data_IF_949962428976
#
_entry.id   IF_949962428976
#
_cell.length_a   1.000
_cell.length_b   1.000
_cell.length_c   1.000
_cell.angle_alpha   90.00
_cell.angle_beta   90.00
_cell.angle_gamma   90.00
#
_symmetry.space_group_name_H-M   'P 1'
#
loop_
_entity.id
_entity.type
_entity.pdbx_description
1 polymer ?
#
# COMPACT_ATOMS: atom_id res chain seq x y z
N UNK A 1 -19.78 22.14 -61.66
CA UNK A 1 -18.34 22.67 -61.23
C UNK A 1 -17.93 23.00 -59.52
N UNK A 2 -18.18 24.05 -59.89
CA UNK A 2 -17.98 24.57 -58.59
C UNK A 2 -19.04 23.64 -57.17
N UNK A 3 -20.59 22.98 -57.73
CA UNK A 3 -20.77 21.97 -56.47
C UNK A 3 -20.50 21.29 -56.16
N UNK A 4 -19.38 19.99 -57.15
CA UNK A 4 -19.04 18.85 -57.21
C UNK A 4 -17.24 19.37 -56.27
N UNK A 5 -17.04 20.01 -56.09
CA UNK A 5 -15.67 20.67 -55.56
C UNK A 5 -16.44 20.80 -54.01
N UNK A 6 -17.38 21.55 -54.04
CA UNK A 6 -17.90 22.05 -52.80
C UNK A 6 -18.10 20.90 -51.86
N UNK A 7 -18.82 19.86 -52.05
CA UNK A 7 -18.76 18.61 -52.30
C UNK A 7 -17.92 17.67 -51.78
N UNK A 8 -17.17 17.44 -52.70
CA UNK A 8 -15.73 17.18 -51.91
C UNK A 8 -15.09 17.95 -50.91
N UNK A 9 -15.03 19.22 -50.87
CA UNK A 9 -14.46 19.75 -49.37
C UNK A 9 -15.40 19.44 -47.98
N UNK A 10 -16.44 19.13 -48.35
CA UNK A 10 -17.80 18.54 -47.28
C UNK A 10 -17.11 17.33 -47.21
N UNK A 11 -16.90 16.06 -47.95
CA UNK A 11 -16.84 14.83 -47.51
C UNK A 11 -15.21 14.56 -47.27
N UNK A 12 -14.50 15.59 -47.53
CA UNK A 12 -13.20 15.46 -47.08
C UNK A 12 -12.77 16.33 -44.94
N UNK A 13 -13.55 17.07 -44.84
CA UNK A 13 -13.32 18.15 -43.66
C UNK A 13 -14.23 16.78 -42.89
N UNK A 14 -15.06 15.97 -43.15
CA UNK A 14 -15.94 15.02 -42.47
C UNK A 14 -15.53 14.31 -42.19
N UNK A 15 -14.68 13.34 -43.43
CA UNK A 15 -13.84 12.64 -42.60
C UNK A 15 -12.50 12.67 -42.10
N UNK A 16 -11.71 13.72 -42.71
CA UNK A 16 -10.82 14.76 -41.36
C UNK A 16 -11.28 14.47 -40.26
N UNK A 17 -12.54 15.10 -39.74
CA UNK A 17 -13.27 15.60 -38.52
C UNK A 17 -13.84 14.02 -37.99
N UNK A 18 -13.88 12.98 -38.38
CA UNK A 18 -13.94 12.03 -37.96
C UNK A 18 -13.16 11.07 -37.41
N UNK A 19 -11.82 11.17 -38.43
CA UNK A 19 -10.47 10.50 -38.21
C UNK A 19 -9.72 11.26 -37.28
N UNK A 20 -9.67 12.60 -37.20
CA UNK A 20 -9.26 13.33 -35.70
C UNK A 20 -9.84 12.95 -34.38
N UNK A 21 -11.06 12.63 -34.21
CA UNK A 21 -11.80 12.31 -33.23
C UNK A 21 -11.32 10.72 -32.96
N UNK A 22 -11.61 9.94 -34.08
CA UNK A 22 -10.82 8.24 -33.34
C UNK A 22 -9.50 8.99 -32.93
N UNK A 23 -8.18 9.44 -33.55
CA UNK A 23 -6.99 9.17 -32.84
C UNK A 23 -7.45 9.85 -31.30
N UNK A 24 -8.14 11.21 -31.03
CA UNK A 24 -8.14 11.80 -30.05
C UNK A 24 -8.60 10.74 -29.07
N UNK A 25 -9.52 10.01 -29.21
CA UNK A 25 -10.22 8.68 -28.40
C UNK A 25 -9.30 7.81 -27.94
N UNK A 26 -8.32 7.18 -29.39
CA UNK A 26 -7.42 6.25 -29.17
C UNK A 26 -6.28 7.03 -28.03
N UNK A 27 -6.23 8.06 -28.18
CA UNK A 27 -5.24 8.46 -27.31
C UNK A 27 -5.84 9.16 -25.74
N UNK A 28 -6.66 9.34 -25.70
CA UNK A 28 -7.48 8.90 -24.66
C UNK A 28 -7.88 8.08 -23.76
N UNK A 29 -7.96 6.85 -24.53
CA UNK A 29 -8.63 5.26 -23.85
C UNK A 29 -6.79 4.94 -23.66
N UNK A 30 -6.13 4.67 -24.25
CA UNK A 30 -4.33 4.85 -23.87
C UNK A 30 -3.72 5.18 -23.13
N UNK A 31 -3.74 6.66 -22.45
CA UNK A 31 -3.63 7.52 -21.29
C UNK A 31 -4.29 6.84 -19.63
N UNK A 32 -5.73 6.79 -20.20
CA UNK A 32 -6.38 5.94 -19.09
C UNK A 32 -6.29 4.85 -18.78
N UNK A 33 -5.88 3.76 -19.93
CA UNK A 33 -5.93 2.20 -19.66
C UNK A 33 -4.00 2.07 -19.11
N UNK A 34 -3.15 3.21 -19.41
CA UNK A 34 -1.83 3.18 -18.10
C UNK A 34 -2.11 3.25 -16.95
N UNK A 35 -3.11 4.34 -16.45
CA UNK A 35 -2.96 5.11 -15.30
C UNK A 35 -3.83 3.86 -14.65
N UNK A 36 -5.26 2.78 -15.34
CA UNK A 36 -5.99 2.04 -14.53
C UNK A 36 -4.63 0.96 -14.62
N UNK A 37 -3.97 0.44 -15.27
CA UNK A 37 -3.00 -0.47 -15.20
C UNK A 37 -1.57 0.00 -14.10
N UNK A 38 -1.52 1.33 -14.22
CA UNK A 38 -0.57 1.02 -12.87
C UNK A 38 -1.07 1.00 -11.83
N UNK A 39 -2.13 1.87 -11.64
CA UNK A 39 -3.17 1.48 -10.14
C UNK A 39 -3.40 0.10 -9.79
N UNK A 40 -3.76 -0.39 -10.70
CA UNK A 40 -3.97 -1.88 -10.40
C UNK A 40 -2.52 -2.67 -9.99
N UNK A 41 -1.38 -2.46 -10.75
CA UNK A 41 -0.01 -2.90 -10.35
C UNK A 41 0.73 -2.53 -8.57
N UNK A 42 -0.11 -1.32 -8.33
CA UNK A 42 0.17 -1.36 -6.85
C UNK A 42 -0.44 -1.64 -5.79
N UNK A 43 -1.95 -2.20 -6.32
CA UNK A 43 -2.99 -3.19 -5.44
C UNK A 43 -2.42 -4.40 -5.60
N UNK A 44 -1.60 -4.77 -7.03
CA UNK A 44 -1.35 -5.89 -6.71
C UNK A 44 -0.25 -6.60 -6.01
N UNK A 45 0.44 -5.58 -5.56
CA UNK A 45 1.93 -5.34 -4.84
C UNK A 45 1.75 -5.44 -3.43
N UNK A 46 0.31 -4.12 -2.74
CA UNK A 46 -0.04 -5.01 -1.55
C UNK A 46 -0.66 -6.15 -1.40
N UNK A 47 -1.38 -7.09 -2.55
CA UNK A 47 -1.86 -8.29 -2.08
C UNK A 47 -0.51 -9.06 -2.02
N UNK A 48 0.54 -8.90 -2.22
CA UNK A 48 2.07 -9.77 -2.54
C UNK A 48 2.65 -9.67 -1.05
N UNK A 49 2.26 -8.43 -0.69
CA UNK A 49 3.09 -8.33 0.73
C UNK A 49 1.83 -8.33 2.18
N UNK A 50 0.85 -9.02 1.82
CA UNK A 50 -0.43 -9.22 2.56
C UNK A 50 -0.26 -10.60 3.18
N UNK A 51 0.41 -11.41 1.75
CA UNK A 51 -0.01 -12.80 1.77
C UNK A 51 2.15 -12.93 2.51
N UNK A 52 2.59 -12.36 2.64
CA UNK A 52 4.35 -12.26 3.25
C UNK A 52 4.00 -12.87 4.60
N UNK A 53 4.79 -13.67 4.37
CA UNK A 53 5.40 -14.58 6.24
C UNK A 53 6.73 -13.45 6.56
N UNK A 54 6.25 -12.22 7.48
CA UNK A 54 6.78 -10.87 8.09
C UNK A 54 7.88 -12.03 8.78
N UNK A 55 7.77 -13.02 9.40
CA UNK A 55 8.83 -13.91 10.34
C UNK A 55 9.74 -14.63 9.74
N UNK A 56 10.37 -14.76 8.22
CA UNK A 56 10.53 -15.49 7.52
C UNK A 56 11.45 -14.52 6.54
N UNK A 57 10.31 -13.31 5.85
CA UNK A 57 10.94 -12.34 5.05
C UNK A 57 11.12 -10.98 5.62
N UNK A 58 11.57 -10.73 6.07
CA UNK A 58 11.39 -8.88 7.20
C UNK A 58 11.05 -8.28 6.15
N UNK A 59 12.57 -8.08 4.90
CA UNK A 59 12.55 -7.20 3.90
C UNK A 59 12.09 -7.65 2.71
N UNK A 60 11.10 -8.34 2.89
CA UNK A 60 10.09 -8.45 1.19
C UNK A 60 9.30 -7.41 0.96
N UNK A 61 9.56 -6.16 1.20
CA UNK A 61 9.05 -5.03 1.21
C UNK A 61 10.16 -4.31 0.09
N UNK A 62 11.34 -4.39 -0.02
CA UNK A 62 12.41 -4.30 -0.54
C UNK A 62 12.33 -4.62 -2.13
N UNK A 63 12.24 -6.13 -2.33
CA UNK A 63 12.05 -6.71 -3.32
C UNK A 63 10.51 -6.32 -4.23
N UNK A 64 9.22 -6.28 -3.67
CA UNK A 64 8.23 -5.65 -3.72
C UNK A 64 8.38 -4.34 -4.57
N UNK A 65 9.13 -3.46 -4.15
CA UNK A 65 9.20 -2.03 -4.48
C UNK A 65 10.04 -1.92 -5.87
N UNK A 66 11.12 -3.17 -5.76
CA UNK A 66 11.79 -3.02 -6.98
C UNK A 66 11.03 -3.66 -8.14
N UNK A 67 10.08 -4.82 -8.14
CA UNK A 67 9.15 -5.22 -8.86
C UNK A 67 8.20 -4.59 -9.59
N UNK A 68 7.45 -3.73 -8.29
CA UNK A 68 6.61 -2.77 -8.46
C UNK A 68 7.17 -1.97 -9.96
N UNK A 69 8.17 -0.99 -9.80
CA UNK A 69 8.78 -0.05 -10.41
C UNK A 69 9.05 -0.85 -11.93
N UNK A 70 9.78 -1.82 -12.02
CA UNK A 70 10.17 -2.33 -13.10
C UNK A 70 8.73 -2.61 -13.89
N UNK A 71 7.55 -3.45 -13.42
CA UNK A 71 6.79 -3.95 -13.86
C UNK A 71 5.79 -1.98 -14.61
N UNK A 72 5.91 -1.34 -13.73
CA UNK A 72 5.50 -0.02 -14.07
C UNK A 72 6.50 0.70 -15.20
N UNK A 73 8.02 0.71 -14.99
CA UNK A 73 8.32 1.14 -16.31
C UNK A 73 8.62 0.63 -17.01
N UNK A 74 7.75 -1.39 -17.39
CA UNK A 74 7.35 -1.30 -18.84
C UNK A 74 5.82 -1.38 -19.25
N UNK A 75 5.56 -0.78 -18.55
CA UNK A 75 3.74 -0.56 -19.06
C UNK A 75 3.65 0.19 -20.29
N UNK A 76 4.65 1.83 -20.31
CA UNK A 76 4.40 2.63 -21.71
C UNK A 76 5.26 1.72 -22.78
N UNK A 77 5.93 0.59 -23.00
CA UNK A 77 6.35 0.11 -24.00
C UNK A 77 5.24 -0.93 -24.89
N UNK A 78 4.06 -1.21 -23.78
CA UNK A 78 3.61 -2.24 -23.77
C UNK A 78 2.17 -1.62 -24.54
N UNK A 79 1.47 -0.08 -23.95
CA UNK A 79 0.51 0.17 -24.51
C UNK A 79 0.71 1.44 -25.19
N UNK A 80 1.48 2.73 -25.36
CA UNK A 80 1.66 3.39 -26.52
C UNK A 80 1.76 2.50 -27.71
N UNK A 81 0.68 2.76 -28.58
CA UNK A 81 0.67 2.74 -30.34
C UNK A 81 0.68 4.05 -30.91
N UNK A 82 2.18 4.21 -31.21
CA UNK A 82 2.55 5.11 -32.59
C UNK A 82 3.19 6.56 -31.68
N UNK A 83 3.26 7.42 -31.88
CA UNK A 83 4.11 8.99 -31.08
C UNK A 83 3.48 8.93 -29.98
N UNK A 84 4.17 9.86 -29.25
CA UNK A 84 4.01 10.27 -27.44
C UNK A 84 2.70 11.67 -28.10
N UNK A 85 2.10 12.49 -27.44
CA UNK A 85 1.37 13.00 -27.27
C UNK A 85 1.26 13.60 -25.55
N UNK A 86 0.73 14.76 -25.50
CA UNK A 86 0.50 15.85 -24.45
C UNK A 86 -0.15 14.66 -23.43
N UNK A 87 -1.54 14.17 -23.57
CA UNK A 87 -2.04 13.46 -22.06
C UNK A 87 -1.09 11.92 -21.86
N UNK A 88 -0.47 11.51 -22.57
CA UNK A 88 0.28 10.79 -22.31
C UNK A 88 0.97 11.17 -21.60
N UNK A 89 2.26 11.89 -21.69
CA UNK A 89 3.46 12.73 -20.97
C UNK A 89 2.96 12.81 -19.37
N UNK A 90 1.15 13.55 -19.35
CA UNK A 90 0.97 13.63 -18.23
C UNK A 90 0.53 12.24 -17.52
N UNK A 91 -0.30 11.25 -18.04
CA UNK A 91 -0.11 9.98 -17.74
C UNK A 91 1.07 9.59 -17.12
N UNK A 92 2.39 9.37 -17.88
CA UNK A 92 3.49 9.03 -17.48
C UNK A 92 3.84 9.56 -15.95
N UNK A 93 3.93 10.85 -15.78
CA UNK A 93 4.80 11.34 -14.61
C UNK A 93 3.41 11.25 -13.85
N UNK A 94 1.67 10.84 -13.61
CA UNK A 94 0.89 10.64 -12.55
C UNK A 94 1.17 9.40 -12.32
N UNK A 95 2.17 8.37 -12.99
CA UNK A 95 1.80 6.93 -13.00
C UNK A 95 3.20 6.66 -12.08
N UNK A 96 3.96 7.71 -12.35
CA UNK A 96 5.61 7.77 -11.75
C UNK A 96 4.96 7.92 -10.32
N UNK A 97 4.68 9.08 -10.28
CA UNK A 97 4.26 9.62 -8.83
C UNK A 97 3.09 8.40 -7.75
N UNK A 98 2.20 8.11 -8.45
CA UNK A 98 1.22 7.52 -7.68
C UNK A 98 2.14 6.05 -7.17
N UNK A 99 2.91 5.63 -8.35
CA UNK A 99 3.87 4.45 -7.74
C UNK A 99 5.05 4.74 -6.42
N UNK A 100 5.85 5.98 -6.89
CA UNK A 100 6.21 6.58 -5.90
C UNK A 100 5.36 6.24 -4.37
N UNK A 101 4.32 6.81 -4.54
CA UNK A 101 3.85 7.20 -3.17
C UNK A 101 3.20 5.88 -2.53
N UNK A 102 2.77 4.85 -3.67
CA UNK A 102 2.33 3.13 -3.22
C UNK A 102 3.42 2.50 -2.69
N UNK A 103 4.81 2.75 -2.76
CA UNK A 103 5.91 2.44 -2.26
C UNK A 103 6.07 2.92 -1.03
N UNK A 104 5.81 4.02 -0.81
CA UNK A 104 5.73 4.73 0.43
C UNK A 104 5.12 4.69 1.43
N UNK A 105 3.79 4.33 0.86
CA UNK A 105 3.11 3.82 1.86
C UNK A 105 2.98 2.02 2.19
N UNK A 106 3.47 1.28 1.45
CA UNK A 106 3.94 0.06 1.45
C UNK A 106 4.69 0.07 2.44
N UNK A 107 6.13 0.81 2.51
CA UNK A 107 7.60 0.93 3.76
C UNK A 107 6.43 1.15 4.85
N UNK A 108 5.74 2.21 4.75
CA UNK A 108 5.27 2.90 6.56
C UNK A 108 4.62 1.84 7.04
N UNK A 109 3.55 0.99 5.78
CA UNK A 109 2.55 -0.47 6.24
C UNK A 109 3.64 -1.23 6.79
N UNK A 110 4.44 -1.83 6.44
CA UNK A 110 5.26 -3.24 6.32
C UNK A 110 6.74 -3.27 7.13
N UNK A 111 7.77 -2.23 6.55
CA UNK A 111 8.92 -1.87 7.45
C UNK A 111 8.66 -2.59 8.70
N UNK A 112 8.16 -1.66 9.81
CA UNK A 112 7.46 -1.62 11.05
C UNK A 112 7.25 -3.06 11.48
N UNK A 113 6.86 -3.88 10.93
CA UNK A 113 6.51 -5.72 10.64
C UNK A 113 7.53 -6.69 11.03
N UNK A 114 8.14 -5.87 9.53
CA UNK A 114 9.59 -6.73 9.81
C UNK A 114 10.70 -6.48 10.72
N UNK A 115 10.75 -5.13 11.17
CA UNK A 115 11.65 -4.73 12.19
C UNK A 115 11.18 -5.68 13.45
N UNK A 116 9.62 -5.63 13.58
CA UNK A 116 9.26 -6.12 14.75
C UNK A 116 9.26 -8.05 15.01
N UNK A 117 9.45 -8.50 13.71
CA UNK A 117 9.81 -9.63 13.94
C UNK A 117 11.16 -10.11 14.19
N UNK A 118 12.26 -9.32 13.92
CA UNK A 118 13.39 -9.42 14.62
C UNK A 118 13.48 -10.38 15.70
N UNK A 119 14.84 -11.30 15.89
CA UNK A 119 14.99 -11.62 16.75
C UNK A 119 15.02 -10.83 17.97
N UNK A 120 15.86 -9.50 17.55
CA UNK A 120 16.44 -8.15 18.65
C UNK A 120 15.40 -7.76 19.70
N UNK A 121 14.15 -7.96 19.16
CA UNK A 121 12.59 -7.91 19.88
C UNK A 121 12.46 -8.07 21.10
N UNK A 122 12.74 -9.27 20.97
CA UNK A 122 12.57 -10.77 21.77
C UNK A 122 13.81 -11.06 22.81
N UNK A 123 14.73 -10.06 22.29
CA UNK A 123 16.30 -10.20 23.26
C UNK A 123 16.34 -10.24 24.19
N UNK A 124 16.11 -10.63 25.65
CA UNK A 124 15.56 -10.25 27.06
C UNK A 124 17.14 -10.20 27.63
N UNK A 125 18.75 -10.05 26.97
CA UNK A 125 19.86 -9.77 27.08
C UNK A 125 19.55 -7.65 27.16
N UNK A 126 19.04 -7.40 26.15
CA UNK A 126 18.86 -6.40 26.02
C UNK A 126 17.86 -5.26 26.32
N UNK A 127 16.99 -5.83 27.69
CA UNK A 127 16.23 -5.19 27.93
C UNK A 127 16.55 -4.25 28.94
N UNK A 128 17.59 -3.91 29.61
CA UNK A 128 18.74 -2.88 30.27
C UNK A 128 18.88 -1.74 29.35
N UNK A 129 18.81 -1.99 28.47
CA UNK A 129 19.81 -1.41 27.21
C UNK A 129 19.24 -0.21 26.74
N UNK A 130 19.50 0.70 27.42
CA UNK A 130 18.94 2.18 27.09
C UNK A 130 18.83 2.39 25.13
N UNK A 131 20.04 1.86 24.58
CA UNK A 131 19.88 2.00 23.35
C UNK A 131 18.73 0.92 22.62
N UNK A 132 18.82 -0.12 22.48
CA UNK A 132 17.76 -1.28 22.76
C UNK A 132 16.42 -0.57 22.66
N UNK A 133 16.26 -0.36 24.26
CA UNK A 133 14.78 0.20 24.69
C UNK A 133 14.36 1.57 23.53
N UNK A 134 15.12 2.33 23.63
CA UNK A 134 14.47 3.59 22.57
C UNK A 134 14.66 2.98 21.27
N UNK A 135 15.05 1.91 20.56
CA UNK A 135 15.06 1.22 18.95
C UNK A 135 13.62 0.82 19.29
N UNK A 136 12.95 -0.13 20.57
CA UNK A 136 11.69 -0.84 20.87
C UNK A 136 10.52 0.09 20.56
N UNK A 137 10.71 1.48 21.26
CA UNK A 137 9.54 2.52 21.42
C UNK A 137 9.56 2.90 20.27
N UNK A 138 10.78 3.04 19.18
CA UNK A 138 10.65 3.75 17.69
C UNK A 138 9.92 2.97 16.79
N UNK A 139 9.73 1.28 17.27
CA UNK A 139 9.34 0.47 16.42
C UNK A 139 8.13 0.65 16.66
N UNK A 140 7.60 0.03 17.96
CA UNK A 140 5.87 0.52 18.41
C UNK A 140 5.20 1.19 18.10
N UNK A 141 6.22 2.92 17.74
CA UNK A 141 5.83 3.82 17.50
C UNK A 141 5.00 4.17 16.25
N UNK A 142 6.28 3.71 15.43
CA UNK A 142 6.15 3.07 13.76
C UNK A 142 4.86 1.92 13.51
N UNK A 143 4.92 1.09 14.24
CA UNK A 143 3.59 -0.16 14.13
C UNK A 143 2.38 0.86 14.23
N UNK A 144 1.92 1.58 15.11
CA UNK A 144 1.03 2.63 14.94
C UNK A 144 0.60 3.10 14.23
N UNK A 145 1.41 4.18 13.28
CA UNK A 145 1.62 4.56 12.00
C UNK A 145 1.30 3.94 11.13
N UNK A 146 1.66 2.26 10.75
CA UNK A 146 1.43 1.46 10.23
C UNK A 146 0.38 0.94 10.11
N UNK A 147 -0.57 1.12 11.42
CA UNK A 147 -1.78 0.23 11.57
C UNK A 147 -2.74 1.64 11.14
N UNK A 148 -2.42 2.59 10.91
CA UNK A 148 -2.98 3.57 10.67
C UNK A 148 -3.40 3.95 8.99
N UNK A 149 -2.12 3.69 8.67
CA UNK A 149 -2.10 3.38 6.99
C UNK A 149 -2.92 2.61 6.66
N UNK A 150 -2.43 1.64 7.27
CA UNK A 150 -3.57 -0.05 7.01
C UNK A 150 -4.76 0.50 6.77
N UNK A 151 -5.65 1.07 7.91
CA UNK A 151 -6.72 1.12 8.03
C UNK A 151 -7.35 1.96 6.84
N UNK A 152 -6.66 2.89 6.60
CA UNK A 152 -6.89 4.49 5.35
C UNK A 152 -6.68 3.30 4.28
N UNK A 153 -6.06 2.42 3.77
CA UNK A 153 -5.23 2.09 2.73
C UNK A 153 -5.47 2.62 1.30
N UNK A 154 -6.88 2.48 0.70
CA UNK A 154 -8.00 2.19 0.04
C UNK A 154 -8.01 3.85 -0.13
N UNK A 155 -8.49 4.09 0.78
CA UNK A 155 -8.98 5.71 0.95
C UNK A 155 -8.10 6.89 0.51
N UNK A 156 -6.87 6.51 1.29
CA UNK A 156 -5.24 7.30 0.78
C UNK A 156 -5.10 7.01 -0.58
N UNK A 157 -5.25 5.94 -1.40
CA UNK A 157 -5.25 5.61 -2.75
C UNK A 157 -6.38 6.29 -3.83
N UNK A 158 -7.73 6.34 -3.17
CA UNK A 158 -8.45 7.22 -3.83
C UNK A 158 -8.01 8.54 -3.79
N UNK A 159 -7.70 9.14 -2.80
CA UNK A 159 -7.56 10.29 -2.50
C UNK A 159 -6.11 11.20 -3.39
N UNK A 160 -5.09 10.52 -3.32
CA UNK A 160 -3.74 10.28 -4.10
C UNK A 160 -3.77 10.43 -5.84
N UNK A 161 -4.83 9.45 -6.76
CA UNK A 161 -5.78 9.71 -7.95
C UNK A 161 -6.05 10.89 -8.13
N UNK A 162 -7.08 11.15 -7.19
CA UNK A 162 -7.85 12.34 -7.41
C UNK A 162 -7.01 13.91 -7.19
N UNK A 163 -5.91 13.37 -6.70
CA UNK A 163 -5.19 14.52 -6.36
C UNK A 163 -4.06 14.91 -7.73
N UNK A 164 -3.78 13.79 -8.12
CA UNK A 164 -2.79 13.95 -9.89
C UNK A 164 -3.93 13.90 -10.10
N UNK A 165 -4.89 13.57 -10.82
CA UNK A 165 -5.83 13.56 -11.77
C UNK A 165 -6.23 15.11 -11.98
N UNK A 166 -6.17 16.19 -10.91
CA UNK A 166 -6.74 17.22 -11.01
C UNK A 166 -5.66 18.18 -10.84
N UNK A 167 -4.28 17.79 -10.80
CA UNK A 167 -3.24 18.31 -10.69
C UNK A 167 -2.44 18.75 -11.94
N UNK A 168 -3.26 18.17 -13.08
CA UNK A 168 -2.44 17.71 -14.35
C UNK A 168 -3.76 18.80 -15.38
N UNK A 169 -3.41 19.35 -16.95
CA UNK A 169 -4.60 19.97 -17.85
C UNK A 169 -4.96 18.65 -18.42
N UNK A 170 -5.31 17.93 -18.30
CA UNK A 170 -6.40 17.00 -18.79
C UNK A 170 -7.49 17.63 -18.48
N UNK A 171 -8.31 17.82 -20.12
CA UNK A 171 -9.18 18.24 -20.34
C UNK A 171 -10.44 17.13 -19.54
N UNK A 172 -11.56 18.23 -18.91
CA UNK A 172 -12.48 17.43 -18.12
C UNK A 172 -13.07 16.11 -18.54
N UNK A 173 -13.88 16.01 -19.75
CA UNK A 173 -14.08 14.59 -20.45
C UNK A 173 -13.12 13.19 -20.49
N UNK A 174 -11.80 13.96 -20.70
CA UNK A 174 -10.97 12.89 -20.19
C UNK A 174 -10.82 12.78 -19.09
N UNK A 175 -10.20 13.54 -17.72
CA UNK A 175 -10.23 12.96 -16.60
C UNK A 175 -11.51 12.65 -16.07
N UNK A 176 -12.44 12.44 -16.66
CA UNK A 176 -13.78 11.79 -16.64
C UNK A 176 -13.68 10.42 -16.96
N UNK A 177 -13.29 10.26 -18.20
CA UNK A 177 -12.79 8.78 -18.97
C UNK A 177 -11.79 8.36 -18.02
N UNK A 178 -10.52 8.99 -17.56
CA UNK A 178 -9.75 8.02 -17.12
C UNK A 178 -10.11 7.29 -15.69
N UNK A 179 -10.97 8.59 -14.66
CA UNK A 179 -11.52 8.39 -13.18
C UNK A 179 -12.33 6.88 -13.59
N UNK A 180 -13.05 7.13 -14.09
CA UNK A 180 -14.42 6.00 -14.95
C UNK A 180 -13.32 4.78 -15.10
N UNK A 181 -12.28 5.06 -15.84
CA UNK A 181 -11.68 3.65 -16.22
C UNK A 181 -10.65 2.77 -14.93
N UNK A 182 -10.44 3.66 -14.36
CA UNK A 182 -9.68 3.62 -13.20
C UNK A 182 -10.67 2.74 -11.83
N UNK A 183 -11.83 3.59 -12.18
CA UNK A 183 -12.79 2.93 -10.99
C UNK A 183 -13.54 1.34 -11.26
N UNK A 184 -13.95 1.50 -12.83
CA UNK A 184 -14.74 0.20 -13.26
C UNK A 184 -13.41 -0.71 -13.79
N UNK A 185 -12.50 -0.93 -13.49
CA UNK A 185 -11.42 -1.64 -14.19
C UNK A 185 -10.72 -2.21 -13.04
N UNK A 186 -10.92 -1.33 -11.89
CA UNK A 186 -9.79 -1.59 -10.93
C UNK A 186 -10.07 -1.77 -9.75
N UNK A 187 -10.62 -0.33 -9.03
CA UNK A 187 -11.32 0.16 -7.28
C UNK A 187 -11.79 -0.87 -7.42
N UNK A 188 -13.29 -0.45 -8.32
CA UNK A 188 -14.42 -1.69 -7.86
C UNK A 188 -14.60 -3.21 -7.33
N UNK A 189 -13.04 -3.69 -8.08
CA UNK A 189 -13.06 -5.05 -8.11
C UNK A 189 -12.53 -4.94 -6.19
N UNK A 190 -12.08 -4.05 -6.05
CA UNK A 190 -10.95 -4.32 -4.40
C UNK A 190 -12.15 -3.50 -3.67
N UNK A 191 -11.84 -4.09 -2.18
CA UNK A 191 -12.60 -3.14 -0.73
C UNK A 191 -12.19 -3.69 0.69
N UNK A 192 -11.99 -2.89 1.33
CA UNK A 192 -11.91 -2.65 2.65
C UNK A 192 -11.86 -3.89 3.25
N UNK A 193 -10.41 -5.14 3.73
CA UNK A 193 -10.64 -5.93 4.26
C UNK A 193 -10.79 -5.87 5.74
N UNK A 194 -10.69 -6.88 6.50
CA UNK A 194 -11.34 -7.05 7.79
C UNK A 194 -10.14 -6.69 8.70
N UNK A 195 -9.33 -5.79 7.88
CA UNK A 195 -7.85 -5.15 8.56
C UNK A 195 -8.94 -4.41 10.41
N UNK A 196 -8.29 -4.69 11.14
CA UNK A 196 -9.26 -4.16 12.60
C UNK A 196 -8.13 -3.56 13.32
N UNK A 197 -7.64 -2.09 13.39
CA UNK A 197 -7.10 -1.02 13.83
C UNK A 197 -7.00 -1.14 15.43
N UNK A 198 -8.32 -1.67 16.20
CA UNK A 198 -8.11 -1.62 17.34
C UNK A 198 -7.32 -3.09 18.09
N UNK A 199 -7.78 -4.04 17.00
CA UNK A 199 -6.51 -5.30 17.95
C UNK A 199 -5.45 -5.13 17.37
N UNK A 200 -4.80 -4.47 16.46
CA UNK A 200 -3.41 -3.59 16.18
C UNK A 200 -3.39 -2.70 17.61
N UNK A 201 -3.93 -2.41 17.94
CA UNK A 201 -3.43 -0.81 18.77
C UNK A 201 -3.33 -1.61 20.33
N UNK A 202 -4.35 -2.64 20.39
CA UNK A 202 -4.41 -3.19 21.71
C UNK A 202 -3.31 -4.46 21.92
N UNK A 203 -2.87 -4.96 21.27
CA UNK A 203 -1.42 -5.96 20.68
C UNK A 203 -0.60 -4.95 20.93
N UNK A 204 -0.67 -3.52 19.94
CA UNK A 204 0.79 -2.52 20.62
C UNK A 204 0.86 -1.80 21.71
N UNK A 205 -0.11 -2.13 22.35
CA UNK A 205 -0.28 -1.39 24.20
C UNK A 205 0.16 -2.30 25.02
N UNK A 206 -0.20 -3.86 24.77
CA UNK A 206 0.36 -4.78 25.82
C UNK A 206 2.38 -4.66 25.48
N UNK A 207 2.66 -4.80 24.38
CA UNK A 207 3.93 -5.06 24.03
C UNK A 207 4.26 -3.76 24.71
N UNK A 208 4.18 -2.31 24.69
CA UNK A 208 4.56 -1.47 25.06
C UNK A 208 4.34 -1.36 26.52
N UNK A 209 3.56 -1.85 27.17
CA UNK A 209 3.17 -1.99 28.37
C UNK A 209 4.66 -2.87 28.80
N UNK A 210 4.52 -4.40 28.47
CA UNK A 210 5.77 -5.14 28.65
C UNK A 210 7.13 -4.71 28.35
N UNK A 211 7.74 -3.53 27.75
CA UNK A 211 8.91 -2.81 27.77
C UNK A 211 9.09 -2.34 28.88
N UNK A 212 7.81 -1.18 28.73
CA UNK A 212 7.95 -0.10 29.64
C UNK A 212 8.28 -0.73 31.26
N UNK A 213 7.20 -2.17 31.78
CA UNK A 213 7.53 -2.24 32.92
C UNK A 213 9.54 -2.62 32.96
N UNK A 214 9.74 -3.68 31.95
CA UNK A 214 11.18 -3.82 31.83
C UNK A 214 12.20 -3.07 32.09
N UNK A 215 11.60 -1.69 31.66
CA UNK A 215 12.60 -0.71 31.53
C UNK A 215 12.85 0.23 32.93
N UNK A 216 11.40 0.60 33.46
CA UNK A 216 10.74 1.04 34.52
C UNK A 216 11.73 0.41 36.36
N UNK A 217 12.14 -1.14 35.90
CA UNK A 217 12.10 -1.55 36.81
C UNK A 217 13.06 -2.17 36.64
N UNK A 218 14.61 -2.10 37.07
CA UNK A 218 16.35 -2.19 36.15
C UNK A 218 16.45 -3.07 37.26
N UNK A 219 15.98 -3.06 38.48
CA UNK A 219 16.68 -3.91 40.00
C UNK A 219 15.77 -4.93 40.11
N UNK A 220 14.50 -4.95 39.85
CA UNK A 220 13.42 -6.08 39.85
C UNK A 220 13.66 -7.17 39.24
N UNK A 221 14.61 -7.45 38.70
CA UNK A 221 14.85 -9.12 37.59
C UNK A 221 16.36 -8.97 37.42
N UNK A 222 17.08 -10.18 36.84
CA UNK A 222 18.34 -10.49 36.27
C UNK A 222 18.05 -11.31 35.33
N UNK A 223 19.21 -11.20 34.06
CA UNK A 223 18.82 -11.53 32.96
C UNK A 223 20.13 -12.95 33.32
N UNK A 224 19.78 -14.42 33.46
CA UNK A 224 20.91 -15.59 33.02
C UNK A 224 20.58 -16.24 32.36
N UNK A 225 21.53 -16.51 31.08
CA UNK A 225 21.11 -17.38 30.15
C UNK A 225 20.20 -16.84 29.36
N UNK A 226 19.74 -15.50 29.36
CA UNK A 226 18.66 -15.48 28.03
C UNK A 226 17.48 -15.81 28.92
N UNK A 227 17.34 -16.18 30.04
CA UNK A 227 15.68 -16.11 31.05
C UNK A 227 15.94 -15.34 31.48
N UNK A 228 14.72 -14.66 31.99
CA UNK A 228 14.22 -13.69 33.28
C UNK A 228 14.22 -14.31 34.89
N UNK A 229 14.75 -13.47 35.47
CA UNK A 229 14.57 -13.87 36.86
C UNK A 229 14.24 -12.89 37.74
N UNK A 230 13.41 -12.42 38.68
CA UNK A 230 12.57 -11.75 39.18
C UNK A 230 12.95 -11.61 40.65
N UNK A 231 12.98 -11.02 41.36
CA UNK A 231 13.25 -11.11 42.79
C UNK A 231 11.91 -10.02 43.64
N UNK A 232 11.04 -9.37 42.38
CA UNK A 232 9.88 -8.90 42.53
C UNK A 232 8.73 -9.96 42.54
N UNK A 233 8.06 -10.80 43.36
CA UNK A 233 7.13 -11.54 42.69
C UNK A 233 6.01 -10.72 41.95
N UNK A 234 5.10 -9.73 42.81
CA UNK A 234 4.65 -8.91 42.01
C UNK A 234 4.97 -8.84 40.60
N UNK A 235 6.17 -7.93 40.70
CA UNK A 235 6.64 -7.84 38.97
C UNK A 235 7.14 -8.91 38.25
N UNK A 236 6.54 -9.92 38.64
CA UNK A 236 6.80 -11.55 37.90
C UNK A 236 5.59 -11.76 38.09
N UNK A 237 4.14 -11.06 38.65
CA UNK A 237 3.34 -12.07 37.92
C UNK A 237 2.72 -10.91 36.92
N UNK A 238 3.30 -9.58 36.84
CA UNK A 238 2.72 -8.75 35.70
C UNK A 238 3.09 -8.87 34.27
N UNK A 239 4.83 -9.36 34.52
CA UNK A 239 5.07 -9.59 33.42
C UNK A 239 4.84 -11.05 32.99
N UNK A 240 4.64 -12.08 33.46
CA UNK A 240 4.36 -12.90 33.08
C UNK A 240 2.97 -13.12 32.55
N UNK A 241 1.84 -12.68 33.26
CA UNK A 241 0.67 -12.35 32.59
C UNK A 241 0.47 -11.62 31.06
N UNK A 242 1.33 -10.34 30.62
CA UNK A 242 1.46 -9.47 29.62
C UNK A 242 2.27 -10.55 29.02
N UNK A 243 3.08 -10.84 28.81
CA UNK A 243 4.21 -12.07 27.78
C UNK A 243 2.76 -12.55 27.55
N UNK A 244 2.34 -13.54 28.18
CA UNK A 244 1.38 -14.22 27.94
C UNK A 244 0.32 -14.06 26.98
N UNK A 245 -0.37 -12.90 27.56
CA UNK A 245 -0.93 -12.17 26.46
C UNK A 245 -0.40 -11.51 25.33
N UNK A 246 0.77 -11.07 24.72
CA UNK A 246 1.47 -11.21 23.71
C UNK A 246 1.83 -12.26 22.91
N UNK A 247 2.23 -13.82 23.45
CA UNK A 247 2.04 -14.53 22.87
C UNK A 247 1.04 -15.22 22.55
N UNK A 248 -0.06 -15.32 22.66
CA UNK A 248 -1.22 -15.39 22.51
C UNK A 248 -1.80 -14.76 21.46
N UNK A 249 -1.83 -12.91 21.39
CA UNK A 249 -2.19 -11.96 20.74
C UNK A 249 -1.15 -12.50 19.36
N UNK A 250 0.07 -12.64 19.68
CA UNK A 250 0.78 -12.49 18.18
C UNK A 250 0.84 -12.67 16.83
N UNK A 251 0.02 -14.28 16.83
CA UNK A 251 -0.44 -14.51 15.38
C UNK A 251 -1.84 -13.77 14.68
N UNK A 252 -2.39 -13.44 15.82
CA UNK A 252 -3.44 -12.57 15.28
C UNK A 252 -2.91 -10.90 14.78
N UNK A 253 -2.00 -10.92 15.33
CA UNK A 253 -1.53 -9.32 15.34
C UNK A 253 -0.81 -9.68 13.70
N UNK A 254 -0.21 -10.57 13.21
CA UNK A 254 0.55 -10.50 11.95
C UNK A 254 -0.41 -10.84 10.89
N UNK A 255 -1.30 -11.88 11.26
CA UNK A 255 -2.58 -12.11 10.44
C UNK A 255 -3.53 -10.83 10.22
N UNK A 256 -3.68 -9.92 10.87
CA UNK A 256 -4.53 -8.63 10.61
C UNK A 256 -4.02 -8.35 9.42
N UNK A 257 -2.75 -7.68 9.37
CA UNK A 257 -1.96 -7.42 8.05
C UNK A 257 -2.41 -8.15 7.02
N UNK A 258 -2.49 -9.67 6.74
CA UNK A 258 -2.94 -10.15 5.69
C UNK A 258 -4.26 -9.50 5.24
N UNK A 259 -5.22 -8.63 5.85
CA UNK A 259 -6.65 -8.79 5.70
C UNK A 259 -6.79 -7.46 5.40
N UNK A 260 -6.01 -6.39 5.06
CA UNK A 260 -5.67 -4.48 4.33
C UNK A 260 -6.70 -4.84 3.27
N UNK A 261 -6.75 -5.15 2.51
CA UNK A 261 -7.52 -4.86 0.99
C UNK A 261 -8.11 -6.35 0.62
N UNK A 262 -9.19 -6.51 0.24
CA UNK A 262 -9.76 -7.72 -0.28
C UNK A 262 -10.50 -7.73 -1.91
N UNK A 263 -10.40 -8.88 -2.14
CA UNK A 263 -11.31 -8.82 -3.76
C UNK A 263 -12.39 -8.79 -3.29
N UNK A 264 -13.48 -8.26 -4.05
CA UNK A 264 -15.17 -8.02 -3.73
C UNK A 264 -15.32 -9.43 -4.34
N UNK A 265 -16.08 -10.22 -3.99
CA UNK A 265 -16.90 -11.78 -4.32
C UNK A 265 -17.77 -11.15 -5.15
N UNK A 266 -17.56 -11.14 -7.02
CA UNK A 266 -18.52 -10.21 -7.81
C UNK A 266 -19.55 -11.84 -7.80
N UNK A 267 -21.26 -11.70 -7.24
CA UNK A 267 -22.02 -12.64 -7.64
C UNK A 267 -22.05 -12.46 -9.28
N UNK A 268 -21.56 -14.63 -9.21
CA UNK A 268 -21.56 -15.35 -10.69
C UNK A 268 -23.68 -14.78 -10.93
N UNK A 269 -24.06 -14.30 -12.09
CA UNK A 269 -24.99 -14.20 -12.39
C UNK A 269 -25.43 -15.33 -12.91
N UNK A 270 -26.26 -15.62 -11.53
CA UNK A 270 -27.34 -17.01 -12.21
C UNK A 270 -28.10 -16.99 -13.60
N UNK A 271 -27.76 -17.22 -14.77
CA UNK A 271 -27.73 -17.14 -15.98
C UNK A 271 -28.60 -18.84 -16.21
#
# INVERSE_FOLDING_TARGET
MLFFVLLVIIFASLYGLNHYREIKRHQQEQSAHLLASCVNQGILSLFRLQANDWRKHPNYYLDQQRELNEKIAALPKKILEGPSFNSWEYALDICEKLTRNTNLQHITIFRPLGELASAEMSDSRTFKQKASLRKRKKIIGALKESAHAADRYLRDLHNDINIKLRAYRFPDEERELIWNQINSEVLEFYQKGNFSLKNSEVYLERVSGFYRLMAENPRGYTVRNGSLYFYDPKLRSEIENLNRAILQGEGEFFANYSQIVARKQIPVADY
#
